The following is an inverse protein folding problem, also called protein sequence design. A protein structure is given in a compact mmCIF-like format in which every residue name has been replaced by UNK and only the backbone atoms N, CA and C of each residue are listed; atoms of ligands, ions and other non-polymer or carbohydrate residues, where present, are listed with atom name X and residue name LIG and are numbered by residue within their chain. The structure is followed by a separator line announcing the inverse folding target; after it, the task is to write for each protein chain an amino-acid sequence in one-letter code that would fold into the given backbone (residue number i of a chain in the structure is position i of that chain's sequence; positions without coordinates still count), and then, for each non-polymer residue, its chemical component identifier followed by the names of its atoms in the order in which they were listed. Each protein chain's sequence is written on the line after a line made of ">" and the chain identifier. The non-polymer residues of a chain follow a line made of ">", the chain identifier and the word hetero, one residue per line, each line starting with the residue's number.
data_IF_151313907629
#
_entry.id   IF_151313907629
#
_cell.length_a   1.000
_cell.length_b   1.000
_cell.length_c   1.000
_cell.angle_alpha   90.00
_cell.angle_beta   90.00
_cell.angle_gamma   90.00
#
_symmetry.space_group_name_H-M   'P 1'
#
loop_
_entity.id
_entity.type
_entity.pdbx_description
1 polymer ?
#
# COMPACT_ATOMS: atom_id res chain seq x y z
N UNK A 1 -21.53 2.95 62.53
CA UNK A 1 -22.89 2.51 61.92
C UNK A 1 -22.65 2.32 60.13
N UNK A 2 -22.12 0.82 59.99
CA UNK A 2 -21.64 0.84 58.36
C UNK A 2 -22.90 0.47 58.12
N UNK A 3 -23.14 0.84 56.87
CA UNK A 3 -23.97 0.96 55.78
C UNK A 3 -23.75 -0.56 55.01
N UNK A 4 -23.67 -1.33 54.97
CA UNK A 4 -24.10 -2.66 54.20
C UNK A 4 -25.20 -3.90 54.43
N UNK A 5 -26.38 -3.28 53.60
CA UNK A 5 -27.67 -3.99 53.43
C UNK A 5 -27.20 -5.39 52.83
N UNK A 6 -26.94 -6.82 53.33
CA UNK A 6 -27.00 -7.95 53.10
C UNK A 6 -27.61 -8.40 51.83
N UNK A 7 -28.64 -7.63 51.78
CA UNK A 7 -29.98 -7.92 50.57
C UNK A 7 -29.66 -6.65 49.28
N UNK A 8 -28.14 -5.92 49.30
CA UNK A 8 -27.71 -5.16 48.57
C UNK A 8 -27.19 -5.66 47.47
N UNK A 9 -27.64 -6.32 45.97
CA UNK A 9 -26.84 -6.24 45.05
C UNK A 9 -26.49 -5.45 44.43
N UNK A 10 -24.76 -5.24 44.53
CA UNK A 10 -24.06 -4.10 43.93
C UNK A 10 -24.19 -4.22 42.52
N UNK A 11 -24.79 -4.02 41.91
CA UNK A 11 -24.45 -3.80 40.06
C UNK A 11 -23.90 -3.18 40.15
N UNK A 12 -22.94 -3.76 39.58
CA UNK A 12 -21.21 -3.12 39.39
C UNK A 12 -21.98 -3.09 37.69
N UNK A 13 -21.76 -1.84 37.11
CA UNK A 13 -22.06 -1.68 35.67
C UNK A 13 -20.28 -1.70 35.07
N UNK A 14 -19.79 -2.98 34.07
CA UNK A 14 -18.28 -3.55 34.01
C UNK A 14 -18.51 -1.97 33.11
N UNK A 15 -17.49 -1.73 32.41
CA UNK A 15 -17.01 -0.88 31.41
C UNK A 15 -18.41 -1.69 30.37
N UNK A 16 -19.29 -0.68 29.37
CA UNK A 16 -19.89 -0.61 28.36
C UNK A 16 -18.99 -1.12 27.06
N UNK A 17 -18.31 -1.97 26.88
CA UNK A 17 -18.14 -2.65 25.47
C UNK A 17 -18.69 -2.30 24.77
N UNK A 18 -18.36 -1.51 23.87
CA UNK A 18 -19.14 -1.53 22.31
C UNK A 18 -18.09 -2.21 21.44
N UNK A 19 -18.31 -2.48 20.21
CA UNK A 19 -18.02 -3.55 19.25
C UNK A 19 -18.72 -3.76 18.02
N UNK A 20 -18.05 -3.40 16.99
CA UNK A 20 -18.73 -3.76 15.45
C UNK A 20 -18.94 -4.78 14.52
N UNK A 21 -19.96 -5.45 14.69
CA UNK A 21 -20.31 -6.89 13.93
C UNK A 21 -20.36 -6.70 12.25
N UNK A 22 -19.02 -7.00 11.77
CA UNK A 22 -19.27 -7.25 10.27
C UNK A 22 -19.72 -8.86 9.99
N UNK A 23 -20.88 -8.71 9.09
CA UNK A 23 -21.21 -10.45 8.95
C UNK A 23 -21.42 -10.01 6.81
N UNK A 24 -20.83 -10.88 6.36
CA UNK A 24 -20.45 -11.45 4.83
C UNK A 24 -21.32 -12.71 4.67
N UNK A 25 -22.20 -12.97 4.01
CA UNK A 25 -23.25 -13.90 3.51
C UNK A 25 -22.50 -14.53 2.42
N UNK A 26 -21.45 -15.64 2.06
CA UNK A 26 -21.17 -16.37 0.78
C UNK A 26 -21.67 -17.15 0.41
N UNK A 27 -22.78 -17.41 -0.04
CA UNK A 27 -23.89 -18.36 -0.10
C UNK A 27 -24.38 -18.71 1.50
N UNK A 28 -24.31 -20.45 1.65
CA UNK A 28 -25.13 -20.29 2.96
C UNK A 28 -23.63 -20.23 4.12
N UNK A 29 -22.52 -19.79 3.30
CA UNK A 29 -21.19 -19.70 4.36
C UNK A 29 -21.56 -18.21 5.16
N UNK A 30 -21.24 -18.32 6.63
CA UNK A 30 -21.52 -16.67 7.39
C UNK A 30 -20.06 -16.39 8.13
N UNK A 31 -19.21 -15.08 7.15
CA UNK A 31 -18.26 -14.95 7.53
C UNK A 31 -18.11 -14.05 8.47
N UNK A 32 -17.68 -13.97 9.84
CA UNK A 32 -17.90 -12.83 10.50
C UNK A 32 -16.83 -11.94 10.93
N UNK A 33 -16.45 -10.58 11.13
CA UNK A 33 -15.51 -9.88 12.00
C UNK A 33 -16.14 -9.17 13.06
N UNK A 34 -15.56 -9.44 14.56
CA UNK A 34 -15.75 -8.24 15.64
C UNK A 34 -15.00 -7.50 15.24
N UNK A 35 -14.77 -5.97 15.38
CA UNK A 35 -14.28 -5.03 14.95
C UNK A 35 -14.42 -4.08 16.71
N UNK A 36 -13.19 -4.17 16.75
CA UNK A 36 -13.31 -3.18 18.40
C UNK A 36 -12.98 -1.40 18.50
N UNK A 37 -13.03 -1.41 17.35
CA UNK A 37 -13.45 0.46 16.99
C UNK A 37 -14.27 0.48 16.16
N UNK A 38 -14.98 1.43 16.08
CA UNK A 38 -15.58 2.22 14.45
C UNK A 38 -15.25 2.19 13.90
N UNK A 39 -15.66 1.26 12.63
CA UNK A 39 -15.00 1.35 11.39
C UNK A 39 -14.65 2.90 10.92
N UNK A 40 -13.53 2.70 10.41
CA UNK A 40 -12.67 4.32 9.45
C UNK A 40 -12.50 3.26 8.34
N UNK A 41 -13.57 3.26 7.02
CA UNK A 41 -13.07 2.81 6.05
C UNK A 41 -11.89 3.39 5.28
N UNK A 42 -11.56 4.92 4.92
CA UNK A 42 -10.42 5.68 4.51
C UNK A 42 -9.48 5.57 5.07
N UNK A 43 -9.00 5.21 6.59
CA UNK A 43 -7.90 4.86 6.99
C UNK A 43 -7.56 3.58 7.45
N UNK A 44 -8.72 1.95 7.16
CA UNK A 44 -8.51 0.85 7.15
C UNK A 44 -8.90 0.65 8.70
N UNK A 45 -9.33 -0.76 9.21
CA UNK A 45 -10.02 -0.94 10.43
C UNK A 45 -9.36 -2.63 10.88
N UNK A 46 -9.38 -3.08 12.31
CA UNK A 46 -8.54 -4.39 12.39
C UNK A 46 -10.02 -4.85 12.64
N UNK A 47 -10.60 -6.43 11.88
CA UNK A 47 -11.23 -7.39 12.65
C UNK A 47 -10.91 -8.30 13.15
N UNK A 48 -11.60 -8.88 14.31
CA UNK A 48 -11.05 -10.42 14.68
C UNK A 48 -12.10 -11.61 13.98
N UNK A 49 -11.75 -12.21 13.17
CA UNK A 49 -12.29 -13.10 12.45
C UNK A 49 -12.89 -14.37 13.44
N UNK A 50 -14.23 -14.08 13.79
CA UNK A 50 -15.38 -14.87 14.95
C UNK A 50 -15.90 -15.99 14.33
N UNK A 51 -16.87 -16.72 15.39
CA UNK A 51 -18.51 -16.95 15.02
C UNK A 51 -19.18 -16.22 15.56
N UNK A 52 -20.54 -16.06 15.24
CA UNK A 52 -21.32 -15.64 15.16
C UNK A 52 -22.82 -16.40 15.13
N UNK A 53 -24.03 -15.72 15.83
CA UNK A 53 -25.33 -16.51 16.01
C UNK A 53 -25.65 -16.11 14.04
N UNK A 54 -26.25 -16.74 13.53
CA UNK A 54 -26.89 -16.00 11.93
C UNK A 54 -27.67 -15.18 12.42
N UNK A 55 -28.68 -15.72 13.45
CA UNK A 55 -29.65 -14.50 13.86
C UNK A 55 -29.47 -13.34 13.71
N UNK A 56 -28.10 -12.90 14.00
CA UNK A 56 -27.72 -10.94 14.31
C UNK A 56 -28.40 -10.28 12.72
N UNK A 57 -28.15 -11.03 11.73
CA UNK A 57 -28.46 -10.52 10.60
C UNK A 57 -30.24 -10.17 10.53
N UNK A 58 -31.14 -10.62 10.98
CA UNK A 58 -32.45 -10.63 11.20
C UNK A 58 -32.65 -8.94 12.06
N UNK A 59 -31.70 -8.72 12.91
CA UNK A 59 -31.89 -7.28 13.53
C UNK A 59 -31.76 -6.39 12.67
N UNK A 60 -32.82 -5.63 12.33
CA UNK A 60 -32.67 -4.11 11.32
C UNK A 60 -33.18 -2.68 12.28
N UNK A 61 -33.93 -3.13 13.40
CA UNK A 61 -33.89 -1.66 14.11
C UNK A 61 -33.11 -2.65 15.81
N UNK A 62 -32.72 -0.99 15.88
CA UNK A 62 -32.18 -0.97 17.96
C UNK A 62 -32.82 -2.08 18.39
N UNK A 63 -32.11 -3.00 19.36
CA UNK A 63 -32.54 -4.06 20.10
C UNK A 63 -32.32 -4.76 21.19
N UNK A 64 -33.28 -4.87 21.79
CA UNK A 64 -32.28 -5.24 23.52
C UNK A 64 -31.85 -6.45 23.55
N UNK A 65 -30.62 -7.39 23.22
CA UNK A 65 -30.57 -8.42 23.61
C UNK A 65 -30.54 -8.67 25.10
N UNK A 66 -31.65 -9.78 25.70
CA UNK A 66 -31.04 -10.45 27.19
C UNK A 66 -29.97 -11.29 27.24
N UNK A 67 -29.49 -11.04 28.32
CA UNK A 67 -28.07 -12.00 28.52
C UNK A 67 -28.27 -13.26 28.88
N UNK A 68 -27.12 -14.48 28.78
CA UNK A 68 -27.17 -15.84 28.80
C UNK A 68 -28.10 -16.31 27.00
N UNK A 69 -27.92 -15.67 26.22
CA UNK A 69 -28.05 -15.82 25.10
C UNK A 69 -26.95 -15.84 23.94
N UNK A 70 -27.04 -16.37 22.64
CA UNK A 70 -25.82 -16.72 21.53
C UNK A 70 -25.41 -15.41 21.73
N UNK A 71 -26.45 -14.42 21.42
CA UNK A 71 -26.10 -13.55 21.21
C UNK A 71 -25.79 -12.12 22.20
N UNK A 72 -25.81 -12.70 23.54
CA UNK A 72 -25.40 -11.83 24.55
C UNK A 72 -25.20 -13.25 25.27
N UNK A 73 -23.72 -13.63 25.56
CA UNK A 73 -23.64 -14.74 26.63
C UNK A 73 -23.22 -14.04 27.82
N UNK A 74 -23.27 -12.44 28.34
CA UNK A 74 -23.40 -12.16 29.19
C UNK A 74 -23.88 -12.62 31.05
N UNK A 75 -23.48 -12.70 31.63
CA UNK A 75 -24.64 -13.52 32.96
C UNK A 75 -25.81 -12.57 33.38
N UNK A 76 -25.42 -11.12 33.34
CA UNK A 76 -26.72 -10.37 33.60
C UNK A 76 -26.97 -9.10 33.05
N UNK A 77 -26.29 -8.87 31.84
CA UNK A 77 -26.21 -7.28 31.57
C UNK A 77 -26.63 -7.58 29.84
N UNK A 78 -27.79 -6.89 29.86
CA UNK A 78 -28.56 -6.71 29.09
C UNK A 78 -27.47 -6.00 27.76
N UNK A 79 -27.20 -6.09 26.41
CA UNK A 79 -26.82 -5.71 25.38
C UNK A 79 -27.91 -5.09 24.15
N UNK A 80 -27.51 -3.64 23.47
CA UNK A 80 -28.23 -3.64 22.75
C UNK A 80 -27.23 -3.75 21.17
N UNK A 81 -28.10 -4.46 20.38
CA UNK A 81 -28.04 -4.65 18.71
C UNK A 81 -28.24 -3.28 17.97
N UNK A 82 -27.69 -2.78 16.76
CA UNK A 82 -28.41 -2.23 16.26
C UNK A 82 -27.67 -2.23 14.73
N UNK A 83 -28.74 -2.21 13.74
CA UNK A 83 -27.78 -2.34 12.38
C UNK A 83 -27.78 -0.91 11.96
N UNK A 84 -26.49 -0.73 12.05
CA UNK A 84 -24.84 0.37 11.82
C UNK A 84 -25.08 0.60 10.39
N UNK A 85 -24.84 -0.01 9.16
CA UNK A 85 -25.16 -0.45 7.87
C UNK A 85 -25.57 -2.07 7.74
N UNK A 86 -26.10 -1.35 5.95
CA UNK A 86 -26.70 -2.99 5.48
C UNK A 86 -26.35 -2.39 4.05
N UNK A 87 -26.29 -3.36 3.01
CA UNK A 87 -25.65 -3.82 1.71
C UNK A 87 -25.36 -4.60 1.12
N UNK A 88 -25.42 -4.61 -0.35
CA UNK A 88 -25.04 -5.97 -1.24
C UNK A 88 -23.37 -5.69 -0.94
N UNK A 89 -23.13 -7.10 -0.89
CA UNK A 89 -21.06 -7.45 -1.21
C UNK A 89 -21.47 -8.39 -2.52
N UNK A 90 -19.99 -7.98 -2.96
CA UNK A 90 -19.66 -8.83 -4.00
C UNK A 90 -18.00 -9.18 -3.46
N UNK A 91 -17.90 -10.55 -3.57
CA UNK A 91 -16.33 -11.11 -2.75
C UNK A 91 -16.19 -11.60 -4.11
N UNK A 92 -14.79 -11.21 -4.63
CA UNK A 92 -14.20 -11.40 -5.58
C UNK A 92 -12.58 -12.57 -5.35
N UNK A 93 -12.27 -12.46 -4.12
CA UNK A 93 -11.67 -13.64 -3.64
C UNK A 93 -11.40 -14.05 -1.99
N UNK A 94 -11.47 -15.22 -1.90
CA UNK A 94 -11.71 -15.48 -0.10
C UNK A 94 -10.89 -16.92 0.47
N UNK A 95 -9.78 -16.93 0.58
CA UNK A 95 -8.69 -17.64 1.21
C UNK A 95 -8.50 -17.47 2.85
N UNK A 96 -8.11 -18.71 3.57
CA UNK A 96 -7.51 -18.68 5.01
C UNK A 96 -6.94 -17.66 5.48
N UNK A 97 -6.29 -16.44 4.76
CA UNK A 97 -5.66 -14.97 5.19
C UNK A 97 -6.05 -14.29 4.25
N UNK A 98 -6.70 -13.97 3.43
CA UNK A 98 -7.04 -13.06 2.13
C UNK A 98 -7.89 -13.00 1.89
N UNK A 99 -9.06 -11.76 1.95
CA UNK A 99 -9.79 -11.53 1.28
C UNK A 99 -10.55 -10.83 0.78
N UNK A 100 -10.94 -10.48 -0.31
CA UNK A 100 -11.20 -9.46 -1.34
C UNK A 100 -12.43 -8.83 -1.36
N UNK A 101 -13.23 -7.76 -0.94
CA UNK A 101 -14.40 -7.92 -1.43
C UNK A 101 -14.83 -6.14 -1.50
N UNK A 102 -15.97 -6.26 -2.42
CA UNK A 102 -16.56 -5.19 -2.48
C UNK A 102 -18.07 -5.09 -1.99
N UNK A 103 -17.45 -3.90 -1.31
CA UNK A 103 -19.28 -3.42 -0.22
C UNK A 103 -20.02 -2.50 -1.45
N UNK A 104 -21.53 -2.07 -1.19
CA UNK A 104 -22.24 -1.45 -1.46
C UNK A 104 -23.49 -0.83 -0.14
N UNK A 105 -22.53 -0.18 1.11
CA UNK A 105 -23.16 0.38 1.96
C UNK A 105 -23.27 1.59 2.06
N UNK A 106 -23.62 2.51 3.39
CA UNK A 106 -23.42 3.75 3.41
C UNK A 106 -22.06 3.82 4.34
N UNK A 107 -21.96 2.92 5.07
CA UNK A 107 -20.86 3.32 5.90
C UNK A 107 -19.73 2.35 4.66
N UNK A 108 -19.89 0.99 4.61
CA UNK A 108 -18.86 0.17 3.57
C UNK A 108 -18.90 0.49 2.13
N UNK A 109 -18.39 1.67 1.50
CA UNK A 109 -18.41 1.40 0.31
C UNK A 109 -17.75 1.35 -0.75
N UNK A 110 -17.13 0.75 -1.71
CA UNK A 110 -16.00 0.26 -2.00
C UNK A 110 -15.30 -1.04 -2.31
N UNK A 111 -14.35 -0.91 -2.45
CA UNK A 111 -13.24 -2.15 -2.76
C UNK A 111 -12.79 -2.12 -1.76
N UNK A 112 -12.41 -3.14 -0.69
CA UNK A 112 -11.66 -4.01 0.80
C UNK A 112 -10.93 -5.13 0.08
N UNK A 113 -9.86 -4.64 0.87
CA UNK A 113 -9.24 -5.97 0.54
C UNK A 113 -8.88 -6.04 2.10
N UNK A 114 -8.91 -7.33 2.83
CA UNK A 114 -8.17 -7.75 4.11
C UNK A 114 -7.64 -9.17 4.37
N UNK A 115 -6.51 -9.05 5.15
CA UNK A 115 -5.50 -9.88 5.44
C UNK A 115 -4.98 -9.93 6.88
N UNK A 116 -4.81 -11.30 6.81
CA UNK A 116 -4.90 -12.35 7.95
C UNK A 116 -3.46 -12.17 8.54
N UNK A 117 -3.14 -11.81 9.72
CA UNK A 117 -1.91 -11.60 10.35
C UNK A 117 -1.48 -12.86 10.81
N UNK A 118 -0.51 -13.29 10.44
CA UNK A 118 -0.01 -14.95 10.75
C UNK A 118 -0.01 -15.47 11.93
N UNK A 119 -0.54 -16.35 12.27
CA UNK A 119 -0.56 -16.93 13.36
C UNK A 119 -1.83 -16.38 14.32
N UNK A 120 -2.56 -15.60 13.85
CA UNK A 120 -3.82 -14.85 14.54
C UNK A 120 -5.28 -14.72 13.85
N UNK A 121 -5.98 -14.74 14.75
CA UNK A 121 -7.66 -14.38 13.88
C UNK A 121 -7.29 -13.03 13.72
N UNK A 122 -6.60 -11.95 13.52
CA UNK A 122 -6.44 -10.63 13.13
C UNK A 122 -6.91 -10.13 11.75
N UNK A 123 -7.65 -9.76 11.39
CA UNK A 123 -7.30 -9.52 10.22
C UNK A 123 -7.31 -7.55 9.69
N UNK A 124 -6.77 -7.01 8.98
CA UNK A 124 -6.51 -5.42 8.99
C UNK A 124 -6.73 -5.47 7.24
N UNK A 125 -8.14 -4.60 7.29
CA UNK A 125 -8.81 -4.14 6.17
C UNK A 125 -8.55 -2.79 6.09
N UNK A 126 -8.11 -2.31 4.71
CA UNK A 126 -7.79 -1.33 3.96
C UNK A 126 -8.64 -1.44 2.66
N UNK A 127 -9.46 0.18 2.30
CA UNK A 127 -9.34 0.63 1.14
C UNK A 127 -8.77 0.33 -0.41
N UNK A 128 -9.38 -0.54 -1.12
CA UNK A 128 -8.31 -0.50 -2.22
C UNK A 128 -9.38 0.58 -3.35
N UNK A 129 -8.75 1.25 -3.55
CA UNK A 129 -8.89 2.58 -4.71
C UNK A 129 -8.84 1.93 -6.29
N UNK A 130 -8.28 0.64 -6.55
CA UNK A 130 -7.81 0.00 -7.54
C UNK A 130 -9.21 -0.17 -8.64
N UNK A 131 -9.72 0.12 -9.92
CA UNK A 131 -11.66 -0.36 -10.11
C UNK A 131 -11.19 -1.96 -10.28
N UNK A 132 -12.25 -2.69 -10.28
CA UNK A 132 -12.19 -4.04 -10.30
C UNK A 132 -12.08 -4.63 -11.54
N UNK A 133 -11.52 -4.25 -12.79
CA UNK A 133 -11.70 -4.36 -13.97
C UNK A 133 -9.89 -5.41 -13.78
N UNK A 134 -9.30 -6.27 -12.83
CA UNK A 134 -8.17 -6.63 -13.01
C UNK A 134 -8.35 -7.96 -11.73
N UNK A 135 -9.03 -9.23 -12.78
CA UNK A 135 -8.82 -10.73 -12.22
C UNK A 135 -7.28 -11.17 -12.59
N UNK A 136 -6.47 -11.14 -11.84
CA UNK A 136 -5.67 -12.09 -11.98
C UNK A 136 -5.26 -13.08 -11.19
N UNK A 137 -5.38 -14.43 -11.24
CA UNK A 137 -5.06 -15.43 -10.01
C UNK A 137 -3.29 -15.42 -10.55
N UNK A 138 -2.06 -15.05 -9.51
CA UNK A 138 -1.30 -15.39 -10.04
C UNK A 138 -0.44 -15.23 -7.88
N UNK A 139 0.16 -16.52 -7.07
CA UNK A 139 0.26 -16.38 -6.27
C UNK A 139 1.70 -16.03 -6.43
N UNK A 140 2.33 -14.49 -6.50
CA UNK A 140 2.98 -13.68 -5.95
C UNK A 140 2.93 -12.12 -5.63
N UNK A 141 3.19 -12.64 -4.41
CA UNK A 141 2.64 -10.84 -3.96
C UNK A 141 4.32 -10.25 -4.78
N UNK A 142 3.79 -9.32 -5.84
CA UNK A 142 5.30 -8.43 -6.11
C UNK A 142 4.92 -7.34 -6.08
N UNK A 143 5.05 -7.68 -4.34
CA UNK A 143 5.27 -5.90 -3.59
C UNK A 143 6.35 -5.63 -4.36
N UNK A 144 6.10 -4.53 -4.61
CA UNK A 144 7.20 -3.88 -5.95
C UNK A 144 8.21 -3.38 -4.66
N UNK A 145 9.40 -4.24 -5.32
CA UNK A 145 10.35 -4.25 -4.12
C UNK A 145 11.01 -3.07 -3.75
N UNK A 146 10.37 -1.82 -4.53
CA UNK A 146 11.24 -0.70 -4.91
C UNK A 146 12.55 -0.61 -6.05
N UNK A 147 12.39 -2.12 -6.68
CA UNK A 147 13.91 -2.38 -7.60
C UNK A 147 13.33 -1.74 -8.73
N UNK A 148 14.02 -0.58 -9.29
CA UNK A 148 13.48 -0.01 -10.21
C UNK A 148 14.83 0.38 -11.22
N UNK A 149 14.86 -0.12 -12.30
CA UNK A 149 16.24 0.47 -13.55
C UNK A 149 15.65 1.30 -14.34
N UNK A 150 16.61 2.19 -14.80
CA UNK A 150 16.27 3.12 -15.76
C UNK A 150 17.23 3.72 -15.88
N UNK A 151 17.11 4.72 -17.39
CA UNK A 151 18.11 5.54 -17.94
C UNK A 151 18.85 6.96 -17.08
N UNK A 152 19.76 7.30 -16.70
CA UNK A 152 20.36 8.32 -16.12
C UNK A 152 20.60 9.51 -17.29
N UNK A 153 21.32 8.65 -18.45
CA UNK A 153 21.64 9.57 -19.17
C UNK A 153 21.34 8.78 -20.36
N UNK A 154 21.03 9.52 -21.83
CA UNK A 154 21.00 8.31 -23.24
C UNK A 154 21.69 9.51 -24.04
N UNK A 155 22.80 9.24 -24.68
CA UNK A 155 23.23 9.51 -26.05
C UNK A 155 22.54 10.15 -27.35
N UNK A 156 23.14 11.45 -27.65
CA UNK A 156 22.49 11.77 -29.07
C UNK A 156 20.75 12.09 -28.80
N UNK A 157 20.37 12.46 -27.17
CA UNK A 157 19.09 13.07 -26.55
C UNK A 157 19.44 14.62 -26.54
N UNK A 158 18.44 15.40 -26.81
CA UNK A 158 19.20 17.09 -26.19
C UNK A 158 18.79 16.71 -24.94
N UNK A 159 19.49 17.19 -24.11
CA UNK A 159 19.34 17.32 -22.41
C UNK A 159 18.24 18.57 -22.37
N UNK A 160 18.00 18.72 -21.06
CA UNK A 160 16.81 20.12 -20.73
C UNK A 160 17.68 21.54 -21.25
N UNK A 161 19.03 21.52 -21.64
CA UNK A 161 19.49 22.59 -22.04
C UNK A 161 20.26 22.34 -22.90
N UNK A 162 19.98 21.88 -24.38
CA UNK A 162 20.05 21.82 -25.52
C UNK A 162 21.47 21.24 -26.11
N UNK A 163 22.11 20.44 -24.80
CA UNK A 163 23.11 19.58 -25.26
C UNK A 163 23.15 18.30 -25.97
N UNK A 164 24.06 17.89 -26.73
CA UNK A 164 24.40 16.22 -27.15
C UNK A 164 25.21 15.95 -26.26
N UNK A 165 25.41 14.96 -25.08
CA UNK A 165 25.94 13.93 -24.68
C UNK A 165 26.62 13.20 -25.16
N UNK A 166 27.76 12.87 -25.18
CA UNK A 166 28.18 11.38 -26.44
C UNK A 166 28.73 10.57 -25.63
N UNK A 167 28.69 8.72 -26.43
CA UNK A 167 28.66 7.67 -25.33
C UNK A 167 29.70 7.69 -24.44
N UNK A 168 30.64 8.52 -25.14
CA UNK A 168 32.20 8.25 -24.20
C UNK A 168 32.40 9.44 -22.97
N UNK A 169 31.21 10.53 -23.12
CA UNK A 169 31.16 11.43 -21.73
C UNK A 169 30.00 10.80 -20.77
N UNK A 170 29.06 9.84 -21.27
CA UNK A 170 28.08 9.10 -20.76
C UNK A 170 29.20 8.41 -19.90
N UNK A 171 30.29 7.55 -20.39
CA UNK A 171 31.01 6.85 -19.90
C UNK A 171 31.73 7.46 -18.56
N UNK A 172 32.46 8.57 -18.74
CA UNK A 172 33.16 9.13 -17.88
C UNK A 172 32.26 9.80 -16.52
N UNK A 173 30.84 10.34 -16.94
CA UNK A 173 29.93 10.76 -15.82
C UNK A 173 29.22 9.31 -15.27
N UNK A 174 29.31 8.22 -15.57
CA UNK A 174 29.22 6.68 -14.88
C UNK A 174 30.35 6.24 -14.14
N UNK A 175 31.22 6.42 -14.59
CA UNK A 175 32.36 6.06 -13.82
C UNK A 175 32.87 6.88 -12.64
N UNK A 176 32.70 8.21 -12.76
CA UNK A 176 32.74 9.27 -11.64
C UNK A 176 32.02 9.38 -11.05
N UNK A 177 30.67 9.05 -11.59
CA UNK A 177 29.12 9.17 -9.96
C UNK A 177 29.66 8.15 -9.19
N UNK A 178 30.29 6.44 -10.06
CA UNK A 178 30.41 5.16 -8.93
C UNK A 178 31.90 5.43 -8.22
N UNK A 179 33.04 6.19 -8.86
CA UNK A 179 33.69 6.53 -7.99
C UNK A 179 33.78 7.66 -6.69
N UNK A 180 32.47 8.59 -6.89
CA UNK A 180 33.11 9.84 -6.29
C UNK A 180 31.67 10.41 -5.49
N UNK A 181 30.42 10.08 -6.35
CA UNK A 181 29.49 10.26 -5.31
C UNK A 181 28.28 9.22 -4.95
N UNK A 182 27.66 8.57 -5.66
CA UNK A 182 26.61 7.17 -5.31
C UNK A 182 25.92 7.87 -4.23
N UNK A 183 25.37 8.91 -4.28
CA UNK A 183 24.86 9.63 -3.59
C UNK A 183 23.25 10.04 -4.23
N UNK A 184 22.45 9.81 -3.46
CA UNK A 184 20.69 9.78 -4.22
C UNK A 184 20.54 11.09 -3.63
N UNK A 185 19.82 12.00 -4.44
CA UNK A 185 19.15 13.01 -3.78
C UNK A 185 17.28 13.42 -4.11
N UNK A 186 16.45 12.88 -3.95
CA UNK A 186 15.34 13.28 -4.26
C UNK A 186 15.05 14.76 -5.07
N UNK A 187 14.66 15.11 -5.52
CA UNK A 187 14.40 16.56 -6.62
C UNK A 187 15.36 17.51 -6.27
N UNK A 188 16.85 17.17 -6.20
CA UNK A 188 18.11 17.62 -6.16
C UNK A 188 17.62 18.84 -4.67
N UNK A 189 16.91 18.59 -3.94
CA UNK A 189 16.79 19.54 -2.55
C UNK A 189 17.66 19.29 -1.85
N UNK A 190 19.57 18.94 -2.02
CA UNK A 190 20.12 19.11 -1.07
C UNK A 190 20.25 17.80 -0.05
N UNK A 191 19.21 17.25 0.07
CA UNK A 191 19.24 16.44 1.20
C UNK A 191 20.04 15.13 0.65
N UNK A 192 20.65 14.14 1.03
CA UNK A 192 21.00 13.37 0.54
C UNK A 192 19.99 11.91 1.09
N UNK A 193 19.46 10.95 0.33
CA UNK A 193 18.23 9.80 1.16
C UNK A 193 19.21 8.42 0.89
N UNK A 194 20.64 8.38 0.90
CA UNK A 194 21.41 6.92 0.77
C UNK A 194 21.05 6.08 2.16
N UNK A 195 20.31 6.69 3.34
CA UNK A 195 19.76 5.40 4.15
C UNK A 195 18.14 4.85 3.72
N UNK A 196 17.63 5.49 2.44
CA UNK A 196 16.70 4.50 2.15
C UNK A 196 17.01 4.32 0.38
N UNK A 197 18.08 4.73 -0.06
CA UNK A 197 18.49 4.53 -1.83
C UNK A 197 19.46 3.65 -1.64
N UNK A 198 19.45 1.97 -2.11
CA UNK A 198 20.32 1.21 -2.47
C UNK A 198 20.88 1.39 -3.98
N UNK A 199 22.26 1.61 -4.22
CA UNK A 199 22.08 1.39 -5.94
C UNK A 199 22.97 0.01 -6.15
N UNK A 200 22.00 -0.63 -6.71
CA UNK A 200 21.90 -2.31 -6.93
C UNK A 200 23.05 -2.48 -8.07
N UNK A 201 22.78 -1.85 -9.52
CA UNK A 201 23.19 -1.75 -10.83
C UNK A 201 23.26 -0.71 -11.07
N UNK A 202 25.17 -0.49 -11.50
CA UNK A 202 25.25 0.90 -12.58
C UNK A 202 25.91 0.25 -13.49
N UNK A 203 25.46 0.57 -15.18
CA UNK A 203 26.29 -0.34 -16.16
C UNK A 203 25.49 0.81 -17.61
N UNK A 204 26.38 0.34 -18.70
CA UNK A 204 26.25 1.15 -19.78
C UNK A 204 25.93 0.12 -21.29
N UNK A 205 24.60 0.51 -21.59
CA UNK A 205 24.25 -0.61 -22.47
C UNK A 205 24.96 0.01 -23.94
N UNK A 206 25.28 -2.15 -24.26
CA UNK A 206 25.97 -2.36 -24.85
C UNK A 206 25.60 -2.89 -26.64
N UNK A 207 25.62 -1.79 -27.42
CA UNK A 207 24.38 -1.65 -28.33
C UNK A 207 23.45 -1.47 -28.20
N UNK A 208 22.34 -1.10 -29.29
CA UNK A 208 20.72 -0.59 -29.28
C UNK A 208 20.00 -2.17 -28.63
N UNK A 209 19.04 -2.18 -27.96
CA UNK A 209 17.98 -2.56 -27.25
C UNK A 209 16.53 -2.33 -27.32
N UNK A 210 16.09 -3.07 -28.04
CA UNK A 210 14.59 -3.11 -28.54
C UNK A 210 13.45 -3.61 -27.41
N UNK A 211 13.19 -2.89 -26.62
CA UNK A 211 11.94 -3.25 -25.61
C UNK A 211 10.98 -3.55 -26.29
N UNK A 212 9.83 -4.41 -25.28
CA UNK A 212 9.16 -4.91 -25.66
C UNK A 212 7.90 -4.46 -26.44
N UNK A 213 8.20 -3.15 -25.72
CA UNK A 213 6.19 -2.30 -25.99
C UNK A 213 7.37 -1.62 -27.39
N UNK A 214 8.58 -1.63 -28.14
CA UNK A 214 8.95 -1.30 -29.67
C UNK A 214 9.75 0.35 -29.04
N UNK A 215 9.90 0.58 -27.70
CA UNK A 215 10.75 1.28 -27.47
C UNK A 215 12.52 1.38 -27.97
N UNK A 216 13.24 1.75 -28.24
CA UNK A 216 14.81 1.79 -27.97
C UNK A 216 15.50 2.17 -26.97
N UNK A 217 16.34 1.52 -26.26
CA UNK A 217 17.46 2.25 -25.59
C UNK A 217 18.51 2.01 -26.40
N UNK A 218 18.86 3.33 -26.96
CA UNK A 218 20.56 3.68 -27.81
C UNK A 218 21.46 2.90 -26.83
N UNK A 219 22.65 2.01 -27.85
CA UNK A 219 23.97 2.03 -27.39
C UNK A 219 24.85 3.03 -26.66
N UNK A 220 25.13 3.16 -25.44
CA UNK A 220 25.78 3.84 -24.95
C UNK A 220 24.54 4.48 -23.84
N UNK A 221 23.51 4.08 -23.58
CA UNK A 221 22.58 4.38 -22.51
C UNK A 221 23.31 4.31 -21.37
N UNK A 222 23.83 4.66 -19.89
CA UNK A 222 23.77 5.09 -18.91
C UNK A 222 22.24 4.69 -17.89
N UNK A 223 22.29 3.22 -17.50
CA UNK A 223 21.23 2.92 -16.70
C UNK A 223 21.46 2.73 -15.12
N UNK A 224 21.16 3.00 -14.25
CA UNK A 224 21.59 2.61 -12.88
C UNK A 224 19.86 1.56 -12.61
N UNK A 225 20.25 0.41 -11.72
CA UNK A 225 19.73 -0.29 -10.85
C UNK A 225 19.46 0.43 -9.30
N UNK A 226 18.21 0.53 -8.73
CA UNK A 226 17.86 1.17 -7.15
C UNK A 226 17.38 0.01 -6.47
N UNK A 227 17.26 -0.04 -4.83
CA UNK A 227 15.95 -0.10 -4.53
C UNK A 227 15.97 0.83 -3.91
N UNK A 228 14.54 1.30 -3.77
CA UNK A 228 14.14 2.34 -2.72
C UNK A 228 12.67 1.68 -1.81
N UNK A 229 13.29 2.16 -0.65
CA UNK A 229 12.62 0.95 1.10
C UNK A 229 11.80 1.86 1.27
N UNK A 230 11.12 3.44 0.99
CA UNK A 230 10.56 4.74 1.55
C UNK A 230 8.67 4.27 0.90
N UNK A 231 8.59 4.42 1.72
CA UNK A 231 6.91 3.50 1.49
C UNK A 231 6.01 4.51 0.30
N UNK A 232 6.43 5.75 0.69
CA UNK A 232 5.61 7.07 0.16
C UNK A 232 6.24 7.05 -1.24
N UNK A 233 7.93 6.74 -1.53
CA UNK A 233 8.46 6.99 -2.97
C UNK A 233 8.36 5.42 -3.77
N UNK A 234 8.11 4.52 -2.96
CA UNK A 234 7.74 2.97 -3.52
C UNK A 234 6.03 3.48 -4.38
N UNK A 235 5.58 4.01 -3.66
CA UNK A 235 3.91 4.22 -4.04
C UNK A 235 3.76 5.40 -5.41
N UNK A 236 4.94 6.45 -5.48
CA UNK A 236 4.86 7.26 -6.00
C UNK A 236 5.30 7.02 -7.47
N UNK A 237 6.97 6.04 -7.26
CA UNK A 237 7.29 5.12 -8.48
C UNK A 237 6.15 4.61 -9.35
N UNK A 238 5.15 3.45 -8.56
CA UNK A 238 4.26 2.69 -9.06
C UNK A 238 2.59 3.70 -9.61
N UNK A 239 2.75 4.88 -9.40
CA UNK A 239 1.53 5.63 -9.62
C UNK A 239 2.23 6.64 -10.58
N UNK A 240 3.59 6.56 -11.27
CA UNK A 240 4.01 6.76 -12.47
C UNK A 240 4.98 8.60 -11.85
N UNK A 241 4.60 8.95 -10.72
CA UNK A 241 4.93 10.31 -10.52
C UNK A 241 5.94 10.58 -10.25
N UNK A 242 7.21 9.51 -10.19
CA UNK A 242 8.35 9.35 -9.93
C UNK A 242 8.71 8.68 -11.55
N UNK A 243 9.60 9.04 -12.66
CA UNK A 243 9.66 9.04 -13.68
C UNK A 243 10.58 8.47 -14.47
N UNK A 244 12.04 8.92 -13.76
CA UNK A 244 13.37 8.65 -13.98
C UNK A 244 14.25 9.00 -13.67
N UNK A 245 15.85 9.33 -13.32
CA UNK A 245 16.93 9.27 -12.69
C UNK A 245 17.59 10.86 -13.25
N UNK A 246 18.18 12.00 -12.64
CA UNK A 246 18.83 12.88 -13.23
C UNK A 246 19.70 12.75 -12.63
N UNK A 247 21.08 13.42 -13.71
CA UNK A 247 22.20 13.91 -12.78
C UNK A 247 22.39 15.42 -11.68
N UNK A 248 22.22 15.27 -11.10
CA UNK A 248 22.64 16.54 -9.93
C UNK A 248 23.95 16.98 -10.85
N UNK A 249 24.60 17.67 -11.92
CA UNK A 249 26.37 18.34 -11.84
C UNK A 249 25.81 19.63 -12.14
N UNK A 250 27.32 20.34 -11.49
CA UNK A 250 27.35 21.86 -11.56
C UNK A 250 28.42 21.77 -12.44
N UNK A 251 27.98 21.91 -13.86
CA UNK A 251 29.19 21.48 -14.90
C UNK A 251 29.80 23.00 -15.12
N UNK A 252 30.68 23.19 -14.87
CA UNK A 252 31.87 24.51 -15.43
C UNK A 252 32.65 23.90 -17.02
N UNK A 253 31.89 24.44 -18.20
CA UNK A 253 32.31 24.41 -19.29
C UNK A 253 33.70 25.06 -19.31
N UNK A 254 34.86 24.13 -19.53
CA UNK A 254 35.85 25.41 -20.26
C UNK A 254 35.72 24.74 -21.79
N UNK A 255 35.54 25.77 -22.71
CA UNK A 255 35.53 25.76 -23.94
C UNK A 255 37.08 26.48 -24.59
N UNK A 256 37.67 25.50 -25.43
CA UNK A 256 38.79 25.69 -25.91
C UNK A 256 38.59 25.77 -27.67
N UNK A 257 37.97 26.60 -28.25
CA UNK A 257 38.15 27.49 -29.63
C UNK A 257 39.57 26.89 -30.27
N UNK A 258 39.69 26.46 -31.59
CA UNK A 258 39.88 27.27 -32.61
C UNK A 258 39.30 27.20 -34.02
N UNK A 259 39.99 28.66 -34.80
CA UNK A 259 39.34 28.87 -35.56
C UNK A 259 40.32 28.65 -37.00
N UNK A 260 39.60 28.25 -37.79
CA UNK A 260 40.58 27.84 -39.00
C UNK A 260 41.54 28.85 -39.99
N UNK A 261 42.26 29.12 -39.66
CA UNK A 261 43.65 29.95 -40.23
C UNK A 261 42.74 30.05 -41.83
N UNK A 262 42.19 30.71 -42.60
CA UNK A 262 42.05 30.77 -43.85
C UNK A 262 43.37 30.47 -45.09
#
# INVERSE_FOLDING_TARGET
>A
RYWLDPAHKTVRYGPSQEVYDLTILDGDNLIHFSIPDKPEPLLGFLGYETGIDRKIMDIKEKKEIEPQTTLNPTKSTPCFIELIDSGNCTIFESSPEFLKVKFKGKLLDGLFVAKKEENTNIWEFETSLVPINKFVPLIKVDEFQGIVTGPVLIPDSVDAQGHIITKEEIEKAMYNFMRYSRNFSFSHNGKFINDEVFLLECAQQKGDYVLPDGRVIKDGTWYITIQETNPIRKQMIKEGKIKGFSIGGVGRMKVISWEEAR
#
